data_IF_909190687880
#
_entry.id   IF_909190687880
#
_cell.length_a   1.000
_cell.length_b   1.000
_cell.length_c   1.000
_cell.angle_alpha   90.00
_cell.angle_beta   90.00
_cell.angle_gamma   90.00
#
_symmetry.space_group_name_H-M   'P 1'
#
loop_
_entity.id
_entity.type
_entity.pdbx_description
1 polymer ?
#
# COMPACT_ATOMS: atom_id res chain seq x y z
N UNK A 1 -30.92 -25.13 -34.36
CA UNK A 1 -31.19 -24.72 -32.26
C UNK A 1 -29.13 -24.82 -32.37
N UNK A 2 -29.07 -23.92 -31.81
CA UNK A 2 -28.44 -23.15 -30.64
C UNK A 2 -27.36 -24.29 -29.40
N UNK A 3 -26.25 -23.90 -30.17
CA UNK A 3 -25.04 -23.77 -29.01
C UNK A 3 -25.41 -23.72 -27.35
N UNK A 4 -24.53 -24.28 -26.53
CA UNK A 4 -23.89 -23.94 -25.26
C UNK A 4 -23.65 -24.86 -24.55
N UNK A 5 -22.45 -25.83 -24.68
CA UNK A 5 -21.37 -25.60 -23.26
C UNK A 5 -20.12 -26.52 -23.45
N UNK A 6 -19.28 -25.44 -23.93
CA UNK A 6 -17.77 -25.92 -23.94
C UNK A 6 -16.84 -24.39 -23.15
N UNK A 7 -17.00 -24.70 -21.87
CA UNK A 7 -16.05 -23.29 -21.52
C UNK A 7 -16.31 -23.51 -19.59
N UNK A 8 -15.41 -23.41 -19.01
CA UNK A 8 -15.11 -23.37 -17.84
C UNK A 8 -14.40 -24.77 -17.08
N UNK A 9 -13.27 -25.20 -17.96
CA UNK A 9 -12.03 -25.57 -17.63
C UNK A 9 -10.67 -24.73 -17.53
N UNK A 10 -10.50 -23.36 -18.46
CA UNK A 10 -9.29 -22.65 -18.77
C UNK A 10 -8.79 -21.61 -17.37
N UNK A 11 -9.87 -21.45 -16.70
CA UNK A 11 -9.93 -20.21 -15.51
C UNK A 11 -8.92 -20.66 -14.25
N UNK A 12 -8.39 -21.99 -13.82
CA UNK A 12 -7.43 -22.42 -12.81
C UNK A 12 -5.98 -22.02 -13.19
N UNK A 13 -5.75 -22.52 -14.76
CA UNK A 13 -4.66 -22.67 -15.02
C UNK A 13 -3.97 -21.51 -15.53
N UNK A 14 -5.27 -20.66 -16.51
CA UNK A 14 -4.58 -19.11 -16.42
C UNK A 14 -4.11 -18.21 -15.29
N UNK A 15 -5.04 -18.06 -14.43
CA UNK A 15 -4.63 -17.70 -12.64
C UNK A 15 -3.54 -18.02 -12.25
N UNK A 16 -2.87 -19.61 -12.27
CA UNK A 16 -1.74 -19.70 -11.77
C UNK A 16 -0.28 -19.49 -12.76
N UNK A 17 -0.84 -19.42 -13.69
CA UNK A 17 0.13 -18.84 -15.16
C UNK A 17 0.39 -17.21 -14.96
N UNK A 18 -0.43 -16.38 -14.15
CA UNK A 18 -0.20 -15.08 -13.91
C UNK A 18 0.72 -14.86 -12.99
N UNK A 19 1.10 -15.56 -11.96
CA UNK A 19 1.84 -15.95 -10.78
C UNK A 19 3.34 -16.61 -11.21
N UNK A 20 3.61 -17.37 -12.63
CA UNK A 20 4.84 -18.19 -13.04
C UNK A 20 5.75 -17.37 -14.21
N UNK A 21 6.07 -16.51 -13.58
CA UNK A 21 7.26 -15.87 -14.26
C UNK A 21 7.97 -14.37 -14.46
N UNK A 22 7.68 -13.89 -13.35
CA UNK A 22 8.50 -12.58 -13.41
C UNK A 22 9.85 -12.80 -12.75
N UNK A 23 10.43 -13.05 -13.48
CA UNK A 23 12.04 -12.57 -13.03
C UNK A 23 11.94 -11.23 -12.84
N UNK A 24 11.70 -11.11 -11.77
CA UNK A 24 11.52 -9.06 -12.09
C UNK A 24 12.72 -8.95 -10.73
N UNK A 25 13.25 -8.35 -11.31
CA UNK A 25 14.24 -7.92 -10.31
C UNK A 25 13.87 -6.78 -9.37
N UNK A 26 14.03 -6.66 -8.39
CA UNK A 26 13.15 -5.76 -7.16
C UNK A 26 14.13 -4.80 -7.34
N UNK A 27 13.75 -3.68 -7.15
CA UNK A 27 14.60 -2.53 -7.24
C UNK A 27 15.39 -2.27 -6.05
N UNK A 28 16.74 -2.05 -5.99
CA UNK A 28 17.70 -2.88 -5.20
C UNK A 28 17.30 -0.96 -3.95
N UNK A 29 17.18 -1.52 -2.22
CA UNK A 29 17.85 -0.38 -1.66
C UNK A 29 18.84 -0.13 -1.03
N UNK A 30 19.82 -0.13 -2.34
CA UNK A 30 21.26 0.35 -2.47
C UNK A 30 22.06 1.45 -2.11
N UNK A 31 20.84 2.27 -1.64
CA UNK A 31 21.24 4.00 -0.37
C UNK A 31 20.24 4.27 0.10
N UNK A 32 20.08 4.62 1.04
CA UNK A 32 18.80 5.44 1.88
C UNK A 32 19.51 7.33 2.07
N UNK A 33 18.53 7.84 2.39
CA UNK A 33 19.00 9.42 2.85
C UNK A 33 17.69 9.51 4.15
N UNK A 34 18.57 10.36 4.63
CA UNK A 34 18.16 10.56 6.11
C UNK A 34 18.22 12.11 6.49
N UNK A 35 17.15 12.48 7.07
CA UNK A 35 17.05 14.11 8.11
C UNK A 35 16.90 14.11 9.24
N UNK A 36 16.58 15.30 9.88
CA UNK A 36 15.87 15.74 11.00
C UNK A 36 14.38 14.97 11.31
N UNK A 37 14.16 14.66 10.08
CA UNK A 37 12.87 13.87 9.84
C UNK A 37 12.93 12.68 10.75
N UNK A 38 13.94 12.35 10.66
CA UNK A 38 13.95 10.87 11.20
C UNK A 38 14.58 10.60 12.34
N UNK A 39 14.74 11.93 13.20
CA UNK A 39 15.54 11.87 14.26
C UNK A 39 16.71 11.42 14.51
N UNK A 40 17.20 10.75 15.78
CA UNK A 40 18.62 10.46 15.90
C UNK A 40 18.31 8.90 15.12
N UNK A 41 19.61 8.33 14.67
CA UNK A 41 19.54 6.84 14.35
C UNK A 41 21.31 6.41 14.72
N UNK A 42 20.23 5.64 15.18
CA UNK A 42 22.12 4.32 15.82
C UNK A 42 22.65 3.70 15.07
N UNK A 43 23.47 3.09 15.16
CA UNK A 43 24.79 2.54 14.59
C UNK A 43 24.54 1.28 13.91
N UNK A 44 23.64 0.71 14.94
CA UNK A 44 22.73 -0.67 15.02
C UNK A 44 21.24 -0.58 13.98
N UNK A 45 21.27 0.60 14.08
CA UNK A 45 19.85 0.84 13.02
C UNK A 45 20.94 0.41 11.33
N UNK A 46 21.83 1.03 11.36
CA UNK A 46 22.47 1.05 10.25
C UNK A 46 23.35 0.12 9.76
N UNK A 47 23.35 -0.48 10.40
CA UNK A 47 24.12 -2.52 10.47
C UNK A 47 23.18 -3.15 10.38
N UNK A 48 21.88 -2.99 10.94
CA UNK A 48 20.64 -3.80 10.91
C UNK A 48 20.39 -3.97 8.82
N UNK A 49 20.17 -2.21 8.51
CA UNK A 49 19.86 -2.00 7.00
C UNK A 49 20.94 -2.25 5.82
N UNK A 50 22.05 -2.48 6.27
CA UNK A 50 22.95 -3.14 5.62
C UNK A 50 22.91 -4.23 5.56
N UNK A 51 22.86 -5.06 6.84
CA UNK A 51 22.42 -6.79 6.96
C UNK A 51 21.53 -7.01 6.32
N UNK A 52 20.50 -6.79 6.34
CA UNK A 52 19.11 -7.21 6.40
C UNK A 52 18.67 -6.57 4.74
N UNK A 53 18.92 -5.50 3.97
CA UNK A 53 18.43 -4.82 3.05
C UNK A 53 19.92 -4.37 1.57
N UNK A 54 20.51 -4.33 2.33
CA UNK A 54 21.93 -4.20 1.50
C UNK A 54 21.60 -3.15 1.31
N UNK A 55 21.94 -2.11 2.26
CA UNK A 55 22.33 -0.72 2.06
C UNK A 55 23.65 -0.66 1.87
N UNK A 56 24.32 0.26 1.17
CA UNK A 56 25.46 0.49 0.63
C UNK A 56 26.01 1.35 1.02
N UNK A 57 25.25 2.28 0.86
CA UNK A 57 25.17 4.08 0.66
C UNK A 57 24.45 4.55 1.66
N UNK A 58 24.94 5.58 2.38
CA UNK A 58 23.80 6.79 3.23
C UNK A 58 24.05 8.14 2.81
N UNK A 59 22.64 8.81 2.30
CA UNK A 59 22.79 10.51 2.17
C UNK A 59 21.98 11.27 2.88
N UNK A 60 22.92 11.89 4.06
CA UNK A 60 22.20 13.24 4.78
C UNK A 60 22.41 14.20 4.95
N UNK A 61 21.03 14.53 5.17
CA UNK A 61 20.97 16.17 4.85
C UNK A 61 21.46 16.75 5.68
N UNK A 62 22.70 17.91 5.12
CA UNK A 62 23.82 18.37 6.19
C UNK A 62 23.34 19.65 6.30
N UNK A 63 22.59 20.12 5.42
CA UNK A 63 22.10 22.04 5.63
C UNK A 63 20.74 22.00 4.86
N UNK A 64 20.28 23.49 4.88
CA UNK A 64 19.53 23.90 4.31
C UNK A 64 19.10 25.25 4.09
N UNK A 65 19.00 25.84 2.71
CA UNK A 65 19.21 27.37 2.51
C UNK A 65 20.59 27.95 3.06
N UNK A 66 20.55 29.44 3.29
CA UNK A 66 22.06 29.86 3.88
C UNK A 66 22.62 29.94 5.06
N UNK A 67 21.58 29.11 6.36
CA UNK A 67 21.35 29.39 7.59
C UNK A 67 20.78 27.93 8.71
N UNK A 68 20.09 27.13 8.09
CA UNK A 68 19.92 26.02 8.56
C UNK A 68 21.04 24.45 8.51
N UNK A 69 21.12 24.30 9.71
CA UNK A 69 22.09 23.11 9.55
C UNK A 69 21.09 22.26 10.62
N UNK A 70 21.50 20.87 9.59
CA UNK A 70 20.59 19.49 10.09
C UNK A 70 21.22 19.27 11.84
N UNK A 71 20.26 19.07 12.75
CA UNK A 71 21.23 18.51 14.14
C UNK A 71 21.68 17.22 14.17
N UNK A 72 21.05 16.31 13.33
CA UNK A 72 21.43 14.90 13.09
C UNK A 72 22.54 14.88 12.47
N UNK A 73 23.20 16.00 11.46
CA UNK A 73 24.12 15.41 10.09
C UNK A 73 24.86 14.43 10.99
N UNK A 74 26.17 15.27 11.93
CA UNK A 74 26.96 14.60 12.51
C UNK A 74 27.05 13.14 13.38
N UNK A 75 25.63 13.00 13.90
CA UNK A 75 25.35 11.84 14.58
C UNK A 75 25.61 10.79 13.37
N UNK A 76 24.77 11.24 12.43
CA UNK A 76 24.03 10.30 11.23
C UNK A 76 25.46 9.67 10.70
N UNK A 77 27.11 10.88 10.28
CA UNK A 77 27.70 10.53 9.66
C UNK A 77 28.75 9.99 10.17
N UNK A 78 28.58 9.81 11.58
CA UNK A 78 29.69 8.96 12.20
C UNK A 78 28.95 7.51 12.67
N UNK A 79 27.70 7.60 12.91
CA UNK A 79 26.63 6.12 12.86
C UNK A 79 27.01 4.89 11.44
N UNK A 80 26.63 6.06 10.31
CA UNK A 80 26.94 4.99 9.46
C UNK A 80 28.20 4.50 9.02
N UNK A 81 29.60 5.40 9.20
CA UNK A 81 30.63 5.27 9.28
C UNK A 81 31.42 4.01 10.09
N UNK A 82 31.13 4.17 11.37
CA UNK A 82 30.64 3.06 12.32
C UNK A 82 30.00 1.74 12.09
N UNK A 83 29.16 2.29 10.83
CA UNK A 83 28.78 0.51 10.56
C UNK A 83 28.71 0.27 9.38
N UNK A 84 30.38 0.65 8.47
CA UNK A 84 31.03 0.77 7.57
C UNK A 84 30.15 0.62 6.29
N UNK A 85 29.53 1.48 6.06
CA UNK A 85 28.53 1.87 4.91
C UNK A 85 29.34 3.28 4.42
N UNK A 86 29.08 3.27 2.98
CA UNK A 86 29.77 4.48 2.37
C UNK A 86 28.65 5.76 2.99
N UNK A 87 29.25 6.99 2.90
CA UNK A 87 28.14 8.14 3.80
C UNK A 87 28.44 9.15 2.66
N UNK A 88 27.28 9.99 2.02
CA UNK A 88 27.26 11.27 1.51
C UNK A 88 26.49 12.04 2.32
N UNK A 89 26.04 13.47 1.87
CA UNK A 89 25.36 14.53 1.94
C UNK A 89 24.49 15.49 1.04
N UNK A 90 23.24 16.19 1.35
CA UNK A 90 22.81 16.48 0.46
C UNK A 90 22.81 17.76 1.25
N UNK A 91 22.52 19.09 0.13
CA UNK A 91 21.83 20.35 0.88
C UNK A 91 20.62 21.09 0.30
N UNK A 92 19.45 20.99 1.30
CA UNK A 92 18.16 20.99 0.24
C UNK A 92 18.09 22.77 0.04
N UNK A 93 18.12 23.21 -1.11
CA UNK A 93 18.52 24.69 -2.43
C UNK A 93 17.34 25.53 -2.28
N UNK A 94 17.85 26.33 -1.23
CA UNK A 94 17.02 28.08 -1.31
C UNK A 94 17.28 28.45 -2.39
N UNK A 95 18.51 28.24 -3.34
CA UNK A 95 18.64 29.66 -4.31
C UNK A 95 17.84 29.81 -5.55
N UNK A 96 17.37 31.16 -5.88
CA UNK A 96 17.47 32.00 -7.19
C UNK A 96 18.11 32.14 -7.96
N UNK A 97 19.41 32.70 -7.35
CA UNK A 97 20.35 33.21 -8.32
C UNK A 97 21.48 32.55 -8.05
N UNK A 98 22.22 32.80 -9.40
CA UNK A 98 23.48 32.40 -9.79
C UNK A 98 24.63 32.76 -7.99
N UNK A 99 24.52 34.03 -7.30
CA UNK A 99 25.52 34.70 -6.47
C UNK A 99 24.70 33.75 -4.90
N UNK A 100 23.39 33.46 -4.85
CA UNK A 100 22.49 33.17 -3.29
C UNK A 100 23.62 31.09 -3.68
N UNK A 101 23.42 30.66 -5.06
CA UNK A 101 23.86 29.19 -5.57
C UNK A 101 25.11 29.00 -4.99
N UNK A 102 26.37 29.93 -4.95
CA UNK A 102 27.59 29.89 -4.52
C UNK A 102 27.68 30.31 -3.06
N UNK A 103 26.75 30.91 -2.12
CA UNK A 103 26.78 31.25 -1.12
C UNK A 103 26.32 29.95 -0.17
N UNK A 104 25.13 29.59 -0.46
CA UNK A 104 24.80 28.15 -0.12
C UNK A 104 25.54 26.78 -0.37
N UNK A 105 26.37 26.75 -1.37
CA UNK A 105 27.09 26.20 -1.77
C UNK A 105 28.46 26.15 -0.14
N UNK A 106 28.74 27.21 -0.08
CA UNK A 106 29.91 27.88 1.09
C UNK A 106 29.38 27.37 2.07
N UNK A 107 28.26 27.38 2.18
CA UNK A 107 27.38 26.97 3.65
C UNK A 107 27.23 25.39 3.65
N UNK A 108 26.72 24.97 2.82
CA UNK A 108 26.62 23.66 2.53
C UNK A 108 28.33 22.97 2.88
N UNK A 109 29.17 23.30 2.39
CA UNK A 109 30.45 22.83 2.10
C UNK A 109 31.22 23.01 3.85
N UNK A 110 31.08 24.02 3.94
CA UNK A 110 31.99 24.24 5.91
C UNK A 110 30.40 23.54 7.33
N UNK A 111 29.66 23.54 6.66
CA UNK A 111 28.62 22.67 7.46
C UNK A 111 28.60 20.87 7.26
N UNK A 112 29.25 20.61 5.86
CA UNK A 112 29.57 19.29 5.74
C UNK A 112 30.66 19.25 6.13
N UNK A 113 31.61 19.81 6.34
CA UNK A 113 33.08 19.34 6.67
C UNK A 113 33.21 19.49 8.47
N UNK A 114 32.51 20.45 9.12
CA UNK A 114 31.96 20.68 10.57
C UNK A 114 31.30 19.44 10.88
N UNK A 115 30.54 18.35 10.32
CA UNK A 115 29.87 17.22 10.63
C UNK A 115 30.46 15.92 10.12
N UNK A 116 31.75 16.52 10.05
CA UNK A 116 32.35 14.93 9.54
C UNK A 116 32.37 14.39 8.45
N UNK A 117 31.96 14.86 6.95
CA UNK A 117 31.64 14.85 6.16
C UNK A 117 33.12 14.23 5.40
N UNK A 118 33.24 13.02 5.25
CA UNK A 118 34.56 12.72 4.52
C UNK A 118 34.71 13.86 2.97
N UNK A 119 36.16 14.06 2.66
CA UNK A 119 36.95 14.18 1.87
C UNK A 119 36.83 13.07 0.50
N UNK A 120 35.82 13.66 -0.79
CA UNK A 120 35.55 12.66 -1.67
C UNK A 120 34.09 11.97 -1.58
N UNK A 121 32.95 12.29 -0.94
CA UNK A 121 31.55 11.78 -0.13
C UNK A 121 31.43 12.65 -1.44
N UNK A 122 29.89 12.23 -2.12
CA UNK A 122 28.78 13.33 -2.98
C UNK A 122 28.55 14.10 -1.69
N UNK A 123 28.63 15.86 -2.16
CA UNK A 123 27.47 16.67 -1.66
C UNK A 123 26.42 16.43 -2.45
N UNK A 124 25.30 16.38 -2.48
CA UNK A 124 24.14 16.52 -3.36
C UNK A 124 23.33 17.92 -3.44
N UNK A 125 23.33 18.71 -4.23
CA UNK A 125 21.93 19.67 -4.30
C UNK A 125 20.67 19.39 -4.70
N UNK A 126 20.03 19.35 -3.80
CA UNK A 126 18.55 18.77 -3.26
C UNK A 126 17.49 20.36 -4.27
N UNK A 127 16.99 20.13 -5.42
CA UNK A 127 16.55 20.92 -5.95
C UNK A 127 15.02 20.87 -6.13
N UNK A 128 13.92 21.13 -5.41
CA UNK A 128 12.99 21.11 -5.51
C UNK A 128 12.10 22.38 -4.81
N UNK A 129 12.59 23.16 -3.95
CA UNK A 129 12.18 24.11 -3.64
C UNK A 129 11.39 25.89 -4.68
N UNK A 130 10.38 26.30 -3.76
CA UNK A 130 9.62 26.76 -4.95
C UNK A 130 10.08 28.06 -5.46
N UNK A 131 11.59 28.45 -5.07
CA UNK A 131 12.27 29.62 -5.45
C UNK A 131 12.62 28.86 -6.82
N UNK A 132 13.71 27.71 -6.71
CA UNK A 132 13.12 26.94 -7.88
C UNK A 132 12.64 26.77 -8.69
N UNK A 133 10.97 26.50 -8.59
CA UNK A 133 10.02 26.47 -9.15
C UNK A 133 9.60 27.74 -10.10
N UNK A 134 9.55 28.78 -10.00
CA UNK A 134 9.41 30.02 -10.02
C UNK A 134 10.54 30.17 -11.11
N UNK A 135 11.61 30.23 -11.10
CA UNK A 135 12.72 30.06 -12.08
C UNK A 135 12.40 29.62 -13.38
N UNK A 136 12.87 29.67 -14.58
CA UNK A 136 12.66 29.23 -16.04
C UNK A 136 14.16 27.78 -15.67
N UNK A 137 13.70 27.31 -16.90
CA UNK A 137 14.66 26.34 -16.74
C UNK A 137 16.62 26.22 -17.12
N UNK A 138 16.92 27.51 -17.96
CA UNK A 138 17.84 27.90 -17.98
C UNK A 138 18.68 29.06 -16.25
N UNK A 139 17.53 29.69 -16.04
CA UNK A 139 17.84 29.61 -15.09
C UNK A 139 18.91 28.80 -13.76
N UNK A 140 17.66 27.74 -13.66
CA UNK A 140 17.95 26.91 -12.56
C UNK A 140 19.06 25.94 -13.09
N UNK A 141 19.55 25.56 -14.45
CA UNK A 141 21.00 25.18 -14.64
C UNK A 141 21.82 26.09 -14.72
N UNK A 142 21.72 27.36 -14.77
CA UNK A 142 23.32 28.11 -14.17
C UNK A 142 23.05 27.82 -12.54
N UNK A 143 22.23 28.36 -11.49
CA UNK A 143 22.50 28.26 -10.83
C UNK A 143 22.69 26.99 -10.17
N UNK A 144 22.42 25.76 -10.52
CA UNK A 144 22.43 24.59 -10.07
C UNK A 144 24.05 23.76 -10.60
N UNK A 145 24.77 24.37 -11.63
CA UNK A 145 25.99 24.63 -12.12
C UNK A 145 26.93 25.43 -11.45
N UNK A 146 26.68 26.44 -10.68
CA UNK A 146 27.33 27.43 -9.94
C UNK A 146 27.33 26.62 -8.53
N UNK A 147 26.09 25.78 -8.14
CA UNK A 147 26.63 24.84 -7.03
C UNK A 147 26.92 24.00 -6.58
N UNK A 148 27.15 23.38 -7.61
CA UNK A 148 27.97 22.03 -8.32
C UNK A 148 29.63 22.68 -8.25
N UNK A 149 29.69 23.51 -9.08
CA UNK A 149 30.89 23.93 -9.42
C UNK A 149 31.93 24.47 -7.53
N UNK A 150 31.04 25.00 -7.28
CA UNK A 150 31.37 25.84 -5.99
C UNK A 150 31.88 24.78 -4.87
N UNK A 151 30.74 23.16 -4.79
CA UNK A 151 31.34 22.91 -3.76
C UNK A 151 32.76 22.05 -3.74
N UNK A 152 33.31 22.05 -4.85
CA UNK A 152 34.36 20.97 -5.42
C UNK A 152 35.71 21.58 -4.70
N UNK A 153 35.61 22.66 -4.06
CA UNK A 153 36.54 23.70 -3.18
C UNK A 153 37.05 22.98 -1.50
N UNK A 154 35.79 22.21 -1.24
CA UNK A 154 35.41 21.78 0.15
C UNK A 154 36.26 20.47 -0.26
N UNK A 155 36.47 19.47 -1.35
CA UNK A 155 36.76 18.20 -1.53
C UNK A 155 35.98 17.51 -1.49
N UNK A 156 34.56 17.86 -2.37
CA UNK A 156 33.04 16.98 -2.33
C UNK A 156 32.76 16.97 -3.75
N UNK A 157 32.66 15.63 -4.14
CA UNK A 157 31.80 15.06 -5.51
C UNK A 157 30.78 15.81 -6.03
N UNK A 158 30.24 16.76 -6.70
CA UNK A 158 28.75 17.38 -6.91
C UNK A 158 27.76 16.16 -7.80
N UNK A 159 26.63 16.16 -7.05
CA UNK A 159 25.24 16.01 -7.75
C UNK A 159 24.49 16.72 -7.26
N UNK A 160 22.94 16.29 -8.75
CA UNK A 160 21.62 16.72 -8.31
C UNK A 160 20.90 16.00 -8.09
N UNK A 161 20.04 16.45 -6.94
CA UNK A 161 18.87 15.51 -6.70
C UNK A 161 17.54 16.14 -7.17
N UNK A 162 16.42 15.73 -7.45
CA UNK A 162 15.48 16.35 -8.15
C UNK A 162 14.00 15.39 -8.52
N UNK A 163 12.83 15.43 -8.50
CA UNK A 163 11.88 15.22 -8.69
C UNK A 163 11.64 14.59 -10.32
N UNK A 164 10.98 13.43 -10.47
CA UNK A 164 11.00 13.00 -12.30
C UNK A 164 10.08 13.67 -12.67
N UNK A 165 9.27 14.57 -11.98
CA UNK A 165 8.46 15.86 -12.95
C UNK A 165 9.15 16.78 -13.18
N UNK A 166 10.33 17.03 -12.55
CA UNK A 166 11.22 18.52 -12.44
C UNK A 166 12.80 18.13 -13.39
N UNK A 167 12.55 16.67 -13.77
CA UNK A 167 14.28 16.47 -14.18
C UNK A 167 13.53 16.55 -16.08
N UNK A 168 14.57 17.43 -16.89
CA UNK A 168 14.50 17.71 -18.45
C UNK A 168 13.32 18.78 -17.99
N UNK A 169 12.48 19.50 -17.37
CA UNK A 169 11.35 20.45 -17.39
C UNK A 169 11.43 21.63 -16.51
N UNK A 170 12.22 21.44 -15.84
CA UNK A 170 12.49 22.42 -14.81
C UNK A 170 13.74 23.26 -14.73
N UNK A 171 14.95 21.84 -14.87
CA UNK A 171 16.11 21.45 -14.92
C UNK A 171 16.96 20.82 -16.03
N UNK A 172 18.11 20.67 -16.75
CA UNK A 172 18.93 19.87 -17.63
C UNK A 172 19.05 18.86 -16.67
N UNK A 173 19.32 17.42 -16.79
CA UNK A 173 19.61 16.24 -16.44
C UNK A 173 20.45 15.67 -17.30
N UNK A 174 21.75 15.51 -17.19
CA UNK A 174 22.53 14.73 -18.09
C UNK A 174 22.22 13.13 -17.92
N UNK A 175 22.63 11.90 -19.00
CA UNK A 175 23.26 11.08 -18.57
C UNK A 175 24.20 11.22 -17.88
N UNK A 176 24.28 9.97 -17.22
CA UNK A 176 25.35 9.44 -16.02
C UNK A 176 25.76 10.62 -14.68
N UNK A 177 24.82 11.60 -15.09
CA UNK A 177 24.42 12.50 -13.82
C UNK A 177 23.55 12.29 -13.05
N UNK A 178 22.67 12.89 -11.94
CA UNK A 178 21.59 13.02 -11.32
C UNK A 178 21.12 12.16 -10.75
N UNK A 179 20.42 11.92 -9.57
CA UNK A 179 20.01 11.56 -8.55
C UNK A 179 18.37 11.96 -8.28
N UNK A 180 17.13 10.68 -9.39
CA UNK A 180 16.04 11.50 -9.55
C UNK A 180 14.86 10.83 -8.76
N UNK A 181 14.14 11.75 -8.14
CA UNK A 181 13.12 10.63 -7.72
C UNK A 181 11.96 9.83 -8.60
N UNK A 182 11.51 9.19 -8.17
CA UNK A 182 10.32 8.66 -8.94
C UNK A 182 9.95 7.52 -8.81
N UNK A 183 8.02 8.21 -7.81
CA UNK A 183 7.76 6.60 -6.67
C UNK A 183 6.45 5.73 -7.34
N UNK A 184 6.90 4.59 -8.26
CA UNK A 184 6.42 3.81 -9.27
C UNK A 184 5.11 3.13 -7.84
N UNK A 185 4.17 2.90 -8.52
CA UNK A 185 3.11 2.23 -7.54
C UNK A 185 3.56 0.73 -7.22
N UNK A 186 3.97 -0.03 -8.30
CA UNK A 186 5.09 -1.23 -7.86
C UNK A 186 5.98 -1.05 -8.92
N UNK A 187 7.23 -0.63 -7.59
CA UNK A 187 8.62 -0.10 -8.16
C UNK A 187 9.36 -2.06 -8.69
N UNK A 188 9.04 -3.19 -8.56
CA UNK A 188 9.58 -4.68 -9.18
C UNK A 188 9.52 -4.29 -10.45
N UNK A 189 10.51 -4.31 -11.10
CA UNK A 189 10.74 -5.30 -12.52
C UNK A 189 10.89 -3.20 -13.35
N UNK A 190 10.65 -2.20 -12.55
CA UNK A 190 10.80 -1.20 -13.15
C UNK A 190 12.61 -1.04 -13.23
N UNK A 191 12.86 -0.11 -14.09
CA UNK A 191 14.94 0.55 -14.19
C UNK A 191 14.11 1.41 -14.96
N UNK A 192 13.63 2.87 -13.81
CA UNK A 192 13.69 4.20 -14.32
C UNK A 192 14.93 4.41 -13.86
N UNK A 193 15.24 5.97 -14.93
CA UNK A 193 16.66 6.38 -14.58
C UNK A 193 17.40 5.63 -14.46
N UNK A 194 17.82 4.48 -15.08
CA UNK A 194 18.83 3.64 -15.34
C UNK A 194 20.22 4.37 -16.11
N UNK A 195 20.06 5.09 -17.10
CA UNK A 195 21.28 6.31 -17.17
C UNK A 195 21.41 7.35 -16.73
N UNK A 196 21.04 7.60 -14.87
CA UNK A 196 22.03 8.51 -14.12
C UNK A 196 22.04 7.87 -12.59
N UNK A 197 22.67 8.24 -11.98
CA UNK A 197 23.37 7.41 -10.85
C UNK A 197 22.92 7.25 -10.26
N UNK A 198 21.85 7.93 -9.52
CA UNK A 198 20.29 7.03 -8.94
C UNK A 198 18.92 7.02 -9.08
N UNK A 199 17.87 6.50 -8.58
CA UNK A 199 17.07 6.05 -8.63
C UNK A 199 16.25 5.92 -7.11
N UNK A 200 15.36 7.16 -6.78
CA UNK A 200 14.75 7.10 -5.69
C UNK A 200 12.97 7.03 -5.89
N UNK A 201 13.49 5.55 -5.17
CA UNK A 201 12.15 4.59 -5.85
C UNK A 201 10.87 4.66 -5.02
N UNK A 202 10.95 4.60 -3.61
CA UNK A 202 10.07 4.72 -2.14
C UNK A 202 10.68 5.97 -1.28
N UNK A 203 9.01 6.68 -0.73
CA UNK A 203 9.20 7.30 0.20
C UNK A 203 9.19 6.67 1.39
N UNK A 204 8.44 5.61 1.75
CA UNK A 204 8.03 5.06 2.72
C UNK A 204 8.30 3.39 3.29
N UNK A 205 9.92 3.18 2.43
CA UNK A 205 10.71 1.89 3.09
C UNK A 205 10.26 1.92 4.43
N UNK A 206 10.14 0.58 4.70
CA UNK A 206 10.39 -0.10 6.59
C UNK A 206 11.58 -0.41 6.75
N UNK A 207 12.35 -0.42 7.58
CA UNK A 207 13.30 -0.84 8.14
C UNK A 207 12.99 -1.95 9.42
N UNK A 208 13.30 -3.12 9.88
CA UNK A 208 13.01 -3.72 11.03
C UNK A 208 13.20 -3.38 12.68
N UNK A 209 14.01 -2.25 13.10
CA UNK A 209 14.66 -2.04 13.63
C UNK A 209 14.68 -0.04 14.04
N UNK A 210 14.18 0.14 13.04
CA UNK A 210 13.78 1.61 12.41
C UNK A 210 12.47 2.34 12.12
N UNK A 211 12.72 3.56 13.31
CA UNK A 211 11.50 3.64 13.35
C UNK A 211 11.09 4.33 11.68
N UNK A 212 9.69 5.11 11.17
CA UNK A 212 9.17 6.14 10.68
C UNK A 212 9.18 5.05 9.13
N UNK A 213 9.01 6.44 8.02
CA UNK A 213 9.23 5.88 6.94
C UNK A 213 10.21 6.08 6.21
N UNK A 214 11.22 5.88 5.41
CA UNK A 214 12.53 5.60 4.66
C UNK A 214 12.53 6.00 3.28
N UNK A 215 13.57 7.08 2.49
CA UNK A 215 13.45 7.22 1.31
C UNK A 215 14.58 6.20 1.10
N UNK A 216 14.33 5.93 -0.20
CA UNK A 216 15.29 4.70 -0.77
C UNK A 216 15.96 4.79 -2.00
N UNK A 217 17.02 4.30 -2.44
CA UNK A 217 16.96 4.59 -3.88
C UNK A 217 17.70 3.51 -4.89
N UNK A 218 18.00 3.38 -5.67
CA UNK A 218 18.75 2.00 -6.62
C UNK A 218 19.89 2.83 -6.92
N UNK A 219 21.01 2.39 -7.08
CA UNK A 219 22.35 3.26 -7.37
C UNK A 219 22.73 2.18 -8.85
N UNK A 220 22.88 3.29 -9.81
CA UNK A 220 22.98 2.81 -11.29
C UNK A 220 24.11 2.81 -11.53
N UNK A 221 25.00 3.67 -10.91
CA UNK A 221 26.60 3.49 -10.82
C UNK A 221 27.33 3.39 -9.49
N UNK A 222 28.51 3.44 -9.36
CA UNK A 222 29.16 3.50 -8.19
C UNK A 222 29.65 5.11 -7.78
N UNK A 223 29.30 5.84 -8.37
CA UNK A 223 29.28 7.00 -8.19
C UNK A 223 29.00 7.73 -6.36
N UNK A 224 27.54 6.87 -6.01
CA UNK A 224 27.23 7.31 -4.54
C UNK A 224 28.23 6.43 -3.36
N UNK A 225 29.19 5.93 -3.96
CA UNK A 225 30.26 4.86 -3.55
C UNK A 225 31.57 4.87 -3.62
N UNK A 226 31.73 5.90 -4.75
CA UNK A 226 33.09 6.28 -5.19
C UNK A 226 34.15 5.24 -5.82
N UNK A 227 33.23 3.93 -6.49
CA UNK A 227 33.92 2.65 -6.61
C UNK A 227 34.04 1.97 -5.65
N UNK A 228 34.56 2.14 -3.90
CA UNK A 228 34.54 1.74 -2.90
C UNK A 228 33.56 0.56 -2.76
N UNK A 229 34.17 -0.97 -2.32
CA UNK A 229 33.42 -2.09 -1.81
C UNK A 229 32.87 -1.61 -0.97
N UNK A 230 31.44 -2.12 -0.15
CA UNK A 230 31.20 -1.77 1.08
C UNK A 230 32.67 -2.88 1.87
N UNK A 231 33.39 -2.09 3.06
CA UNK A 231 34.07 -2.72 3.68
C UNK A 231 33.20 -3.95 4.62
N UNK A 232 32.23 -3.88 4.90
CA UNK A 232 30.85 -5.21 5.37
C UNK A 232 30.22 -5.68 4.40
N UNK A 233 30.03 -6.54 4.28
CA UNK A 233 29.02 -7.21 3.46
C UNK A 233 28.01 -8.02 4.29
N UNK A 234 27.06 -7.95 3.80
CA UNK A 234 25.95 -8.38 4.41
C UNK A 234 25.68 -9.89 4.91
N UNK A 235 25.44 -9.86 5.91
CA UNK A 235 25.25 -11.39 6.68
C UNK A 235 25.01 -12.28 5.53
N UNK A 236 23.74 -12.47 5.06
CA UNK A 236 22.88 -13.29 4.18
C UNK A 236 22.41 -12.11 2.89
N UNK A 237 22.80 -12.25 1.61
CA UNK A 237 22.50 -11.93 0.67
C UNK A 237 21.05 -12.77 0.09
N UNK A 238 20.35 -13.59 0.42
CA UNK A 238 19.58 -14.47 0.36
C UNK A 238 18.30 -13.20 1.20
N UNK A 239 18.40 -13.35 2.38
CA UNK A 239 17.29 -12.37 3.45
C UNK A 239 17.39 -11.38 2.71
N UNK A 240 18.48 -10.53 2.42
CA UNK A 240 18.80 -8.95 1.86
C UNK A 240 17.37 -9.00 0.22
N UNK A 241 17.59 -9.98 -0.86
CA UNK A 241 16.90 -10.22 -1.89
C UNK A 241 15.42 -10.34 -1.50
N UNK A 242 15.27 -11.31 -0.49
CA UNK A 242 13.79 -11.21 0.04
C UNK A 242 13.32 -10.26 0.64
N UNK A 243 14.09 -9.53 1.26
CA UNK A 243 13.29 -8.00 2.12
C UNK A 243 13.89 -6.80 0.94
N UNK A 244 14.20 -6.92 0.47
CA UNK A 244 14.22 -5.99 -0.99
C UNK A 244 12.88 -6.03 -1.65
N UNK A 245 12.49 -7.49 -1.86
CA UNK A 245 11.33 -8.02 -2.71
C UNK A 245 10.18 -7.82 -1.96
N UNK A 246 10.22 -7.84 -0.54
CA UNK A 246 8.67 -7.61 0.25
C UNK A 246 9.19 -6.09 0.55
N UNK A 247 9.54 -5.13 0.72
CA UNK A 247 9.87 -3.85 0.03
C UNK A 247 9.36 -2.94 -0.88
N UNK A 248 9.60 -3.93 -2.25
CA UNK A 248 9.06 -3.73 -3.13
C UNK A 248 7.82 -3.85 -3.50
N UNK A 249 6.82 -5.29 -2.57
CA UNK A 249 5.57 -5.88 -2.79
C UNK A 249 4.82 -4.63 -2.07
N UNK A 250 4.98 -4.34 -0.79
CA UNK A 250 4.25 -4.10 -0.04
C UNK A 250 3.32 -2.70 -0.38
N UNK A 251 3.78 -1.74 -1.51
CA UNK A 251 2.93 -1.30 -2.12
C UNK A 251 2.27 -1.56 -3.02
N UNK A 252 2.56 -2.73 -3.74
CA UNK A 252 1.48 -3.40 -4.85
C UNK A 252 0.47 -3.90 -4.33
N UNK A 253 0.76 -4.38 -2.85
CA UNK A 253 -0.29 -5.58 -2.33
C UNK A 253 -1.14 -4.54 -1.57
N UNK A 254 -1.09 -3.39 -1.10
CA UNK A 254 -2.12 -2.53 -0.53
C UNK A 254 -2.98 -2.07 -1.34
N UNK A 255 -2.69 -1.73 -2.52
CA UNK A 255 -3.46 -1.46 -3.75
C UNK A 255 -4.05 -2.51 -4.76
N UNK A 256 -3.60 -3.09 -5.08
CA UNK A 256 -3.57 -4.54 -5.68
C UNK A 256 -5.18 -5.70 -4.79
N UNK A 257 -4.72 -5.23 -3.85
CA UNK A 257 -6.30 -5.72 -2.71
C UNK A 257 -7.58 -4.35 -2.74
N UNK A 258 -6.89 -3.13 -3.27
CA UNK A 258 -7.89 -2.12 -3.33
C UNK A 258 -8.60 -1.98 -4.74
N UNK A 259 -7.48 -2.41 -5.98
CA UNK A 259 -7.49 -2.34 -7.12
C UNK A 259 -8.21 -3.74 -8.02
N UNK A 260 -7.95 -5.04 -7.40
CA UNK A 260 -8.44 -5.99 -7.36
C UNK A 260 -10.06 -5.50 -8.04
N UNK A 261 -10.44 -5.50 -8.89
CA UNK A 261 -12.17 -5.44 -9.23
C UNK A 261 -12.96 -6.64 -8.38
N UNK A 262 -13.41 -5.77 -6.98
CA UNK A 262 -13.92 -6.91 -6.58
C UNK A 262 -15.23 -7.22 -6.82
N UNK A 263 -15.17 -8.48 -7.71
CA UNK A 263 -16.68 -8.59 -7.93
C UNK A 263 -17.01 -9.29 -6.64
N UNK A 264 -18.75 -8.43 -6.51
CA UNK A 264 -19.29 -8.64 -5.35
C UNK A 264 -20.19 -10.50 -6.14
N UNK A 265 -19.31 -10.95 -4.69
CA UNK A 265 -19.57 -12.41 -4.94
C UNK A 265 -21.12 -12.72 -3.86
N UNK A 266 -22.00 -12.87 -4.96
CA UNK A 266 -23.32 -13.16 -3.68
C UNK A 266 -23.54 -14.71 -4.60
N UNK A 267 -23.92 -15.17 -2.95
CA UNK A 267 -24.31 -16.38 -3.20
C UNK A 267 -25.47 -16.68 -2.27
N UNK A 268 -26.58 -17.54 -2.63
CA UNK A 268 -27.28 -18.36 -1.51
C UNK A 268 -26.80 -18.97 -0.68
N UNK A 269 -26.84 -18.86 0.48
CA UNK A 269 -26.94 -19.65 1.77
C UNK A 269 -27.62 -19.46 2.93
N UNK A 270 -28.28 -20.10 3.34
CA UNK A 270 -29.26 -20.12 4.64
C UNK A 270 -28.38 -20.65 5.81
N UNK A 271 -28.53 -19.59 6.81
CA UNK A 271 -27.64 -19.93 8.49
C UNK A 271 -28.61 -18.84 9.19
N UNK A 272 -28.10 -19.44 10.35
CA UNK A 272 -28.17 -18.50 12.02
C UNK A 272 -26.73 -17.66 11.68
N UNK A 273 -26.79 -16.34 12.23
CA UNK A 273 -25.81 -15.61 12.51
C UNK A 273 -25.76 -15.29 14.23
N UNK A 274 -24.79 -15.12 15.06
CA UNK A 274 -24.73 -14.69 15.88
C UNK A 274 -23.83 -13.74 16.34
N UNK A 275 -24.19 -12.74 16.34
CA UNK A 275 -23.20 -11.32 16.52
C UNK A 275 -22.33 -11.41 17.94
N UNK A 276 -20.90 -11.42 18.00
CA UNK A 276 -20.47 -11.10 19.20
C UNK A 276 -20.12 -9.32 19.82
N UNK A 277 -21.23 -8.59 18.77
CA UNK A 277 -20.81 -6.90 19.06
C UNK A 277 -22.18 -6.57 18.54
N UNK A 278 -22.85 -5.20 19.03
CA UNK A 278 -23.72 -4.47 18.38
C UNK A 278 -23.11 -4.03 16.50
N UNK A 279 -24.46 -4.78 15.88
CA UNK A 279 -24.43 -4.45 14.21
C UNK A 279 -25.97 -3.68 14.18
N UNK A 280 -25.36 -2.58 13.05
CA UNK A 280 -26.43 -2.37 12.22
C UNK A 280 -26.77 -2.75 11.03
N UNK A 281 -28.20 -2.86 11.04
CA UNK A 281 -28.79 -3.41 9.81
C UNK A 281 -28.62 -2.10 8.72
N UNK A 282 -29.00 -2.13 7.59
CA UNK A 282 -29.30 -1.52 6.39
C UNK A 282 -29.52 -2.01 5.39
N UNK A 283 -30.44 -1.16 4.45
CA UNK A 283 -31.13 -1.61 3.20
C UNK A 283 -30.82 -2.26 1.90
N UNK A 284 -28.97 -1.86 2.22
CA UNK A 284 -28.35 -2.41 1.32
C UNK A 284 -26.89 -3.12 1.56
N UNK A 285 -26.01 -3.51 1.08
CA UNK A 285 -25.03 -4.23 1.15
C UNK A 285 -23.97 -2.91 1.13
N UNK A 286 -24.16 -1.85 1.78
CA UNK A 286 -23.19 -0.89 2.16
C UNK A 286 -23.72 -0.01 3.25
N UNK A 287 -22.21 0.58 3.66
CA UNK A 287 -22.19 1.55 4.98
C UNK A 287 -22.74 3.07 4.60
N UNK A 288 -22.83 3.46 3.35
CA UNK A 288 -23.05 4.67 2.64
C UNK A 288 -24.78 5.02 3.27
N UNK A 289 -25.42 4.27 3.23
CA UNK A 289 -26.60 3.93 3.36
C UNK A 289 -27.12 4.08 5.03
N UNK A 290 -28.88 4.85 5.11
CA UNK A 290 -29.19 4.58 6.48
C UNK A 290 -29.02 3.66 7.44
N UNK A 291 -29.43 3.19 8.72
CA UNK A 291 -29.43 2.40 9.46
C UNK A 291 -31.17 2.26 9.58
N UNK A 292 -31.14 0.93 10.14
CA UNK A 292 -32.89 0.91 9.80
C UNK A 292 -33.14 -0.20 10.74
N UNK A 293 -31.96 -1.09 11.45
CA UNK A 293 -32.20 -2.19 12.49
C UNK A 293 -31.25 -2.04 13.48
N UNK A 294 -31.03 -2.90 14.29
CA UNK A 294 -29.67 -3.07 15.21
C UNK A 294 -29.84 -4.08 16.33
N UNK A 295 -28.82 -4.68 15.81
CA UNK A 295 -28.85 -6.11 16.58
C UNK A 295 -27.32 -6.33 17.74
N UNK A 296 -27.88 -6.67 19.07
CA UNK A 296 -27.27 -6.85 20.12
C UNK A 296 -26.53 -7.61 19.91
N UNK A 297 -25.11 -8.17 20.77
CA UNK A 297 -24.26 -8.59 21.20
C UNK A 297 -25.11 -10.22 21.57
N UNK A 298 -25.46 -11.49 21.49
CA UNK A 298 -25.76 -12.52 21.61
C UNK A 298 -27.51 -12.58 21.03
N UNK A 299 -27.87 -11.48 20.22
CA UNK A 299 -28.82 -11.80 19.78
C UNK A 299 -28.77 -13.13 18.49
N UNK A 300 -29.89 -13.13 17.37
CA UNK A 300 -29.23 -14.14 16.67
C UNK A 300 -30.38 -13.47 15.23
N UNK A 301 -29.86 -13.67 14.24
CA UNK A 301 -30.44 -13.67 12.88
C UNK A 301 -30.14 -14.54 11.76
N UNK A 302 -31.43 -15.19 11.26
CA UNK A 302 -31.48 -15.70 9.90
C UNK A 302 -31.71 -15.46 8.44
N UNK A 303 -30.11 -15.48 7.86
CA UNK A 303 -30.14 -15.13 6.74
C UNK A 303 -30.27 -16.03 5.75
N UNK A 304 -30.37 -15.34 4.38
CA UNK A 304 -30.59 -16.27 3.03
C UNK A 304 -29.45 -16.56 2.28
N UNK A 305 -29.18 -15.17 1.93
CA UNK A 305 -27.91 -15.01 1.14
C UNK A 305 -26.84 -14.20 2.31
N UNK A 306 -25.93 -14.66 1.63
CA UNK A 306 -24.34 -13.81 1.87
C UNK A 306 -23.59 -13.05 0.46
N UNK A 307 -23.19 -11.56 0.78
CA UNK A 307 -22.97 -10.97 -0.34
C UNK A 307 -21.25 -10.50 0.58
N UNK A 308 -20.24 -11.02 -0.27
CA UNK A 308 -19.42 -10.65 -0.26
C UNK A 308 -18.86 -9.35 -1.31
N UNK A 309 -18.19 -8.17 -0.29
CA UNK A 309 -18.09 -6.75 -1.01
C UNK A 309 -17.00 -6.06 -0.31
N UNK A 310 -16.11 -5.81 -1.40
CA UNK A 310 -14.96 -4.87 -0.75
C UNK A 310 -14.63 -5.21 0.23
N UNK A 311 -14.30 -4.60 1.67
CA UNK A 311 -14.04 -4.68 2.76
C UNK A 311 -14.70 -5.82 3.49
N UNK A 312 -15.89 -5.60 3.70
CA UNK A 312 -17.26 -6.34 4.02
C UNK A 312 -17.95 -7.97 3.82
N UNK A 313 -18.11 -8.49 4.85
CA UNK A 313 -19.14 -10.06 4.52
C UNK A 313 -20.10 -9.63 5.10
N UNK A 314 -21.19 -9.29 4.33
CA UNK A 314 -22.73 -9.50 4.40
C UNK A 314 -23.67 -10.86 4.31
N UNK A 315 -24.84 -10.97 5.44
CA UNK A 315 -25.77 -11.55 5.26
C UNK A 315 -27.00 -10.60 4.76
N UNK A 316 -28.07 -11.24 4.07
CA UNK A 316 -29.40 -10.76 3.56
C UNK A 316 -29.99 -11.59 4.05
N UNK A 317 -31.75 -10.31 5.03
CA UNK A 317 -32.37 -11.42 5.22
C UNK A 317 -33.57 -10.69 5.21
N UNK A 318 -34.94 -11.13 5.38
CA UNK A 318 -36.27 -10.78 5.11
C UNK A 318 -36.67 -9.88 6.20
N UNK A 319 -37.15 -8.97 6.66
CA UNK A 319 -37.56 -8.16 7.93
C UNK A 319 -39.06 -8.28 7.75
N UNK A 320 -39.34 -8.46 8.88
CA UNK A 320 -40.77 -8.11 9.30
C UNK A 320 -41.93 -7.28 8.30
N UNK A 321 -41.28 -6.61 7.67
CA UNK A 321 -42.06 -5.46 6.79
C UNK A 321 -41.87 -6.00 5.33
N UNK A 322 -41.35 -7.73 5.20
CA UNK A 322 -40.94 -7.74 3.86
C UNK A 322 -39.81 -7.12 2.69
N UNK A 323 -39.10 -6.25 3.09
CA UNK A 323 -38.46 -5.63 2.82
C UNK A 323 -36.52 -6.52 3.38
N UNK A 324 -35.66 -6.26 2.31
CA UNK A 324 -34.59 -6.70 2.54
C UNK A 324 -33.23 -5.67 3.71
N UNK A 325 -33.26 -7.04 4.84
CA UNK A 325 -32.34 -6.49 5.57
C UNK A 325 -30.83 -7.01 5.71
N UNK A 326 -29.38 -6.31 5.70
CA UNK A 326 -28.15 -6.57 5.32
C UNK A 326 -27.18 -6.01 6.35
N UNK A 327 -26.91 -7.60 7.09
CA UNK A 327 -25.85 -6.89 8.40
C UNK A 327 -24.48 -7.34 8.18
N UNK A 328 -23.95 -6.76 8.77
CA UNK A 328 -22.61 -7.22 8.71
C UNK A 328 -21.74 -8.90 9.32
N UNK A 329 -21.25 -10.03 8.64
CA UNK A 329 -20.67 -10.67 8.80
C UNK A 329 -19.26 -10.47 10.09
N UNK A 330 -18.71 -9.70 8.72
CA UNK A 330 -17.69 -9.62 9.30
C UNK A 330 -16.65 -8.62 8.19
N UNK A 331 -15.01 -8.38 8.38
CA UNK A 331 -14.23 -8.28 7.29
C UNK A 331 -13.69 -8.89 5.98
N UNK A 332 -13.86 -8.98 4.79
CA UNK A 332 -13.95 -9.88 3.92
C UNK A 332 -12.00 -10.62 4.47
N UNK A 333 -11.92 -11.63 4.35
CA UNK A 333 -10.80 -11.97 4.80
C UNK A 333 -10.05 -11.09 6.05
N UNK A 334 -11.04 -11.54 7.22
CA UNK A 334 -10.40 -10.49 7.94
C UNK A 334 -11.28 -10.86 9.32
N UNK A 335 -11.59 -10.20 10.66
CA UNK A 335 -12.51 -10.43 11.82
C UNK A 335 -13.37 -10.74 11.38
N UNK A 336 -13.82 -11.80 11.90
CA UNK A 336 -15.35 -11.94 11.85
C UNK A 336 -16.15 -11.28 12.74
N UNK A 337 -17.48 -10.84 12.64
CA UNK A 337 -18.37 -10.21 13.92
C UNK A 337 -19.53 -11.09 14.79
N UNK A 338 -18.66 -12.34 14.51
CA UNK A 338 -20.07 -13.54 15.43
C UNK A 338 -19.75 -14.82 14.56
N UNK A 339 -20.64 -16.09 15.35
CA UNK A 339 -20.40 -16.97 14.91
C UNK A 339 -21.70 -17.19 13.94
N UNK A 340 -20.92 -17.68 12.81
CA UNK A 340 -21.88 -18.49 11.60
C UNK A 340 -22.22 -20.31 12.21
N UNK A 341 -23.85 -19.71 11.92
CA UNK A 341 -23.70 -21.58 11.75
C UNK A 341 -24.56 -21.72 10.17
N UNK A 342 -23.77 -22.64 9.75
CA UNK A 342 -24.09 -22.93 8.29
C UNK A 342 -24.11 -24.45 7.98
N UNK A 343 -25.07 -24.85 7.28
CA UNK A 343 -25.53 -26.61 7.23
C UNK A 343 -26.18 -26.89 8.37
N UNK A 344 -26.28 -26.27 9.24
CA UNK A 344 -27.65 -26.86 10.17
C UNK A 344 -28.78 -27.41 8.93
N UNK A 345 -29.19 -28.11 9.04
CA UNK A 345 -30.37 -29.05 8.18
C UNK A 345 -31.37 -28.59 9.31
N UNK A 346 -31.91 -27.56 9.26
CA UNK A 346 -33.39 -26.60 9.82
C UNK A 346 -34.36 -28.20 8.81
N UNK A 347 -34.47 -29.00 9.93
CA UNK A 347 -35.67 -30.08 9.46
C UNK A 347 -36.83 -29.56 9.49
N UNK A 348 -36.87 -29.47 8.32
CA UNK A 348 -38.54 -28.79 7.16
C UNK A 348 -39.41 -29.89 7.84
N UNK A 349 -40.10 -28.84 8.61
CA UNK A 349 -41.64 -29.83 8.67
C UNK A 349 -42.38 -29.66 7.08
N UNK A 350 -42.98 -30.36 6.32
CA UNK A 350 -43.84 -29.85 5.55
C UNK A 350 -45.52 -30.31 5.56
N UNK A 351 -46.23 -29.17 5.22
CA UNK A 351 -47.38 -29.38 4.61
C UNK A 351 -47.67 -29.94 3.31
N UNK A 352 -48.46 -31.13 3.00
CA UNK A 352 -48.97 -31.54 1.76
C UNK A 352 -50.19 -30.51 1.51
N UNK A 353 -50.77 -29.83 0.68
CA UNK A 353 -51.52 -28.91 0.14
C UNK A 353 -53.08 -29.88 0.18
N UNK A 354 -53.88 -29.65 0.40
CA UNK A 354 -55.20 -30.86 0.44
C UNK A 354 -56.33 -29.66 -0.50
N UNK A 355 -57.27 -30.77 -1.20
CA UNK A 355 -58.45 -29.73 -1.68
C UNK A 355 -59.31 -28.72 -0.40
N UNK A 356 -59.37 -27.70 -0.68
CA UNK A 356 -59.80 -26.87 -0.12
C UNK A 356 -59.07 -25.71 0.96
N UNK A 357 -57.35 -26.25 0.66
CA UNK A 357 -56.72 -25.54 1.29
C UNK A 357 -56.46 -24.07 0.89
N UNK A 358 -56.57 -23.08 2.08
CA UNK A 358 -55.78 -21.78 1.29
C UNK A 358 -54.62 -21.29 2.09
N UNK A 359 -54.11 -20.65 2.21
CA UNK A 359 -52.63 -19.51 2.64
C UNK A 359 -52.97 -19.97 4.30
N UNK A 360 -54.20 -18.89 4.69
CA UNK A 360 -54.71 -18.98 5.79
C UNK A 360 -54.83 -20.23 6.72
N UNK A 361 -55.61 -21.15 6.25
CA UNK A 361 -56.16 -22.45 6.99
C UNK A 361 -54.65 -23.17 6.97
N UNK A 362 -53.59 -23.11 6.21
CA UNK A 362 -52.27 -24.23 6.71
C UNK A 362 -51.93 -23.09 7.61
N UNK A 363 -51.32 -21.87 7.58
CA UNK A 363 -50.89 -21.08 8.47
C UNK A 363 -51.43 -21.20 9.66
N UNK A 364 -53.10 -21.30 9.73
CA UNK A 364 -53.27 -21.14 11.20
C UNK A 364 -52.91 -22.53 11.79
N UNK A 365 -53.56 -23.76 11.04
CA UNK A 365 -53.33 -24.72 11.77
C UNK A 365 -52.08 -25.36 11.94
N UNK A 366 -50.31 -24.61 11.36
CA UNK A 366 -49.24 -24.68 11.70
C UNK A 366 -48.49 -23.40 12.67
N UNK A 367 -49.39 -22.81 13.36
CA UNK A 367 -49.12 -21.91 14.32
C UNK A 367 -48.33 -20.73 13.44
N UNK A 368 -48.49 -20.51 12.31
CA UNK A 368 -47.86 -19.48 11.90
C UNK A 368 -48.95 -18.29 10.78
N UNK A 369 -48.49 -16.82 10.49
CA UNK A 369 -48.79 -16.49 9.64
C UNK A 369 -49.41 -16.59 8.58
N UNK A 370 -50.55 -16.32 7.33
CA UNK A 370 -50.24 -16.27 6.28
C UNK A 370 -49.02 -15.92 5.59
N UNK A 371 -48.41 -14.79 5.63
CA UNK A 371 -47.36 -14.22 5.05
C UNK A 371 -46.30 -14.57 5.20
N UNK A 372 -45.98 -15.01 6.72
CA UNK A 372 -44.84 -15.79 6.59
C UNK A 372 -45.08 -17.42 6.45
N UNK A 373 -46.14 -18.24 6.24
CA UNK A 373 -46.00 -19.34 5.43
C UNK A 373 -45.61 -18.81 3.93
N UNK A 374 -46.10 -18.19 3.36
CA UNK A 374 -45.92 -17.81 1.73
C UNK A 374 -44.37 -17.43 1.48
N UNK A 375 -44.15 -16.48 2.87
CA UNK A 375 -42.73 -16.25 2.60
C UNK A 375 -42.01 -17.52 2.42
N UNK A 376 -41.83 -17.98 3.48
CA UNK A 376 -40.54 -19.39 3.72
C UNK A 376 -41.34 -20.04 2.19
N UNK A 377 -41.98 -20.18 1.99
CA UNK A 377 -42.29 -21.35 0.50
C UNK A 377 -41.60 -20.00 -0.37
N UNK A 378 -41.23 -19.01 -0.66
CA UNK A 378 -40.73 -18.23 -1.80
C UNK A 378 -42.38 -17.70 -2.78
N UNK A 379 -43.11 -17.56 -2.37
CA UNK A 379 -44.60 -17.11 -2.79
C UNK A 379 -45.36 -16.21 -2.04
N UNK A 380 -46.27 -15.49 -2.65
CA UNK A 380 -46.75 -14.60 -2.06
C UNK A 380 -48.00 -15.03 -1.51
N UNK A 381 -48.92 -14.30 -0.51
CA UNK A 381 -50.32 -14.93 -0.44
C UNK A 381 -51.62 -14.42 -1.45
N UNK A 382 -50.82 -14.02 -2.64
CA UNK A 382 -52.07 -14.21 -3.60
C UNK A 382 -51.59 -15.37 -4.90
N UNK A 383 -50.28 -15.96 -4.55
CA UNK A 383 -49.92 -17.10 -5.12
C UNK A 383 -50.93 -18.14 -5.16
N UNK A 384 -51.54 -18.89 -5.80
CA UNK A 384 -52.33 -20.33 -5.88
C UNK A 384 -51.93 -21.02 -5.91
N UNK A 385 -51.95 -22.31 -4.71
CA UNK A 385 -51.71 -23.31 -4.06
C UNK A 385 -52.55 -24.39 -4.74
N UNK A 386 -52.10 -25.30 -5.07
CA UNK A 386 -52.83 -26.60 -5.57
C UNK A 386 -52.60 -27.94 -5.15
N UNK A 387 -53.39 -28.45 -4.71
CA UNK A 387 -53.43 -29.83 -4.25
C UNK A 387 -52.44 -31.11 -4.41
N UNK A 388 -51.96 -31.66 -3.34
CA UNK A 388 -50.11 -32.26 -3.63
C UNK A 388 -48.86 -31.11 -3.58
N UNK A 389 -49.14 -30.06 -3.83
CA UNK A 389 -48.06 -29.33 -3.41
C UNK A 389 -47.77 -29.04 -1.87
N UNK A 390 -46.32 -29.51 -1.86
CA UNK A 390 -45.28 -29.55 -0.36
C UNK A 390 -45.06 -28.14 -0.05
N UNK A 391 -45.25 -27.72 1.35
CA UNK A 391 -45.20 -26.48 1.35
C UNK A 391 -44.15 -26.53 2.49
N UNK A 392 -43.25 -25.55 3.17
CA UNK A 392 -42.48 -25.76 4.22
C UNK A 392 -43.24 -24.85 5.14
N UNK A 393 -43.44 -25.58 6.57
CA UNK A 393 -44.17 -25.34 7.75
C UNK A 393 -43.54 -24.86 8.91
N UNK A 394 -42.29 -25.09 9.24
CA UNK A 394 -41.19 -25.11 10.27
C UNK A 394 -39.88 -25.52 9.90
#
# INVERSE_FOLDING_TARGET
MKLKNKLVLTGAATMAALFLGLNANAARMDMVDVSNNNGYMSTAEYVSMRNEFGVKAVTVKVSEGGTYKDPYAASNIANVQAAGMYINGYHFARYATKAQAIAEADFAGRTAKAAGLPVGAVLATDVESQEANNQSKATNDRNNAAFMKEIQKFGYRADIYTSGSWANNKMTIKKKTGWIAGYPFVPAGKNWYSSNHAWQWSSTAKFRISYGGFDVSQLNSDYYTAGQKSKVKPTNKGAVKVNNRKANIKKAHKQAAKKATFKVVKYNQRGVFYPNRTLAVRYTDSDKVRQVATYYKGESVTYNAVIIEHDYVWARYTRSNGLYGFIKLGVTNGQAYGKRVTGQSVSHTYYTVKSGDSWWTIAQHNGLSMTTLASQNGKSIYTTIYPGQRLVVR
#
